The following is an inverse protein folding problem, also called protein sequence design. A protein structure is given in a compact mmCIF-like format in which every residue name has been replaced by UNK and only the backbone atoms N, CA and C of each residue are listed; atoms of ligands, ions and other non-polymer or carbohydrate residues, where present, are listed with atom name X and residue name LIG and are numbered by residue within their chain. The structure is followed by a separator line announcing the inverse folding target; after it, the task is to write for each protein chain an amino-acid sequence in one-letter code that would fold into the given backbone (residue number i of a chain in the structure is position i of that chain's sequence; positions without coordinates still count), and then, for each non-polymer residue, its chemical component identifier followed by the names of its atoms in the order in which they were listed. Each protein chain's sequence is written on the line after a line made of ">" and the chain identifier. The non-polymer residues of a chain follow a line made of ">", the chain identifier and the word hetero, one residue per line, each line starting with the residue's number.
data_IF_310013043542
#
_entry.id   IF_310013043542
#
_cell.length_a   1.000
_cell.length_b   1.000
_cell.length_c   1.000
_cell.angle_alpha   90.00
_cell.angle_beta   90.00
_cell.angle_gamma   90.00
#
_symmetry.space_group_name_H-M   'P 1'
#
loop_
_entity.id
_entity.type
_entity.pdbx_description
1 polymer ?
#
# COMPACT_ATOMS: atom_id res chain seq x y z
N UNK A 1 34.72 -60.35 -67.28
CA UNK A 1 34.17 -58.75 -67.26
C UNK A 1 32.35 -59.21 -67.51
N UNK A 2 32.28 -60.65 -68.54
CA UNK A 2 31.09 -60.94 -68.74
C UNK A 2 30.19 -61.39 -67.73
N UNK A 3 31.26 -62.28 -66.92
CA UNK A 3 30.40 -63.49 -65.58
C UNK A 3 29.86 -62.73 -64.83
N UNK A 4 30.62 -61.42 -64.58
CA UNK A 4 29.94 -59.89 -63.43
C UNK A 4 28.69 -59.55 -64.04
N UNK A 5 29.04 -59.23 -65.08
CA UNK A 5 27.75 -58.41 -65.88
C UNK A 5 25.98 -59.72 -66.15
N UNK A 6 26.96 -60.86 -65.69
CA UNK A 6 25.46 -62.08 -66.21
C UNK A 6 24.90 -62.36 -64.25
N UNK A 7 25.74 -62.23 -63.38
CA UNK A 7 25.25 -62.47 -62.27
C UNK A 7 24.96 -60.89 -61.55
N UNK A 8 25.47 -59.92 -61.97
CA UNK A 8 24.59 -58.69 -61.91
C UNK A 8 22.84 -58.76 -62.15
N UNK A 9 22.83 -59.09 -63.88
CA UNK A 9 21.48 -59.13 -64.19
C UNK A 9 20.53 -60.21 -63.51
N UNK A 10 21.28 -61.33 -63.24
CA UNK A 10 20.24 -62.46 -62.38
C UNK A 10 19.43 -61.57 -60.70
N UNK A 11 20.86 -60.87 -60.06
CA UNK A 11 20.32 -60.07 -59.04
C UNK A 11 19.31 -58.76 -59.12
N UNK A 12 19.59 -58.34 -60.66
CA UNK A 12 18.33 -57.44 -60.87
C UNK A 12 17.30 -57.72 -61.18
N UNK A 13 16.98 -59.08 -61.94
CA UNK A 13 15.63 -60.05 -61.76
C UNK A 13 14.90 -60.52 -60.47
N UNK A 14 15.95 -61.11 -59.46
CA UNK A 14 15.58 -61.22 -58.68
C UNK A 14 15.09 -60.50 -57.75
N UNK A 15 15.72 -59.40 -57.37
CA UNK A 15 15.51 -58.37 -56.57
C UNK A 15 14.34 -57.08 -56.95
N UNK A 16 14.83 -57.03 -57.93
CA UNK A 16 13.49 -56.32 -58.94
C UNK A 16 14.33 -54.82 -58.78
N UNK A 17 13.78 -54.05 -59.55
CA UNK A 17 14.35 -52.47 -59.69
C UNK A 17 13.83 -52.08 -57.90
N UNK A 18 15.04 -51.36 -57.29
CA UNK A 18 14.83 -50.62 -56.22
C UNK A 18 13.52 -49.50 -56.20
N UNK A 19 12.13 -49.59 -55.49
CA UNK A 19 11.54 -49.05 -55.39
C UNK A 19 11.46 -47.86 -54.12
N UNK A 20 12.58 -46.81 -55.19
CA UNK A 20 13.70 -45.69 -54.57
C UNK A 20 12.18 -44.73 -53.98
N UNK A 21 11.22 -44.38 -55.44
CA UNK A 21 10.70 -43.52 -55.77
C UNK A 21 9.09 -43.53 -53.79
N UNK A 22 8.68 -44.42 -53.78
CA UNK A 22 7.89 -45.01 -52.86
C UNK A 22 8.21 -43.89 -51.29
N UNK A 23 9.49 -44.41 -51.24
CA UNK A 23 10.44 -44.19 -49.89
C UNK A 23 10.59 -42.26 -49.78
N UNK A 24 10.70 -41.86 -51.06
CA UNK A 24 11.24 -40.43 -51.37
C UNK A 24 10.22 -39.66 -51.34
N UNK A 25 8.66 -39.73 -51.54
CA UNK A 25 7.39 -39.34 -51.76
C UNK A 25 7.07 -39.57 -50.68
N UNK A 26 7.40 -40.71 -49.32
CA UNK A 26 6.82 -40.50 -47.94
C UNK A 26 7.91 -39.52 -47.37
N UNK A 27 9.32 -39.19 -47.83
CA UNK A 27 10.30 -38.53 -46.52
C UNK A 27 9.43 -37.33 -47.18
N UNK A 28 9.05 -37.09 -48.79
CA UNK A 28 8.48 -35.47 -49.14
C UNK A 28 7.15 -35.02 -48.34
N UNK A 29 6.37 -36.40 -48.24
CA UNK A 29 5.38 -35.64 -47.98
C UNK A 29 5.71 -35.49 -45.90
N UNK A 30 5.97 -35.93 -45.46
CA UNK A 30 6.48 -35.74 -44.17
C UNK A 30 7.26 -34.29 -43.97
N UNK A 31 8.20 -33.98 -45.11
CA UNK A 31 9.14 -32.67 -44.43
C UNK A 31 8.03 -31.37 -45.12
N UNK A 32 7.06 -31.59 -46.01
CA UNK A 32 5.70 -31.12 -46.03
C UNK A 32 5.11 -30.61 -45.05
N UNK A 33 4.50 -31.77 -44.67
CA UNK A 33 3.87 -31.35 -43.11
C UNK A 33 4.68 -31.07 -41.78
N UNK A 34 5.77 -31.38 -42.07
CA UNK A 34 6.84 -30.72 -40.70
C UNK A 34 6.79 -29.20 -41.02
N UNK A 35 6.96 -28.85 -42.29
CA UNK A 35 7.03 -27.55 -42.92
C UNK A 35 5.23 -26.65 -42.64
N UNK A 36 4.24 -27.45 -42.64
CA UNK A 36 2.86 -27.12 -42.73
C UNK A 36 2.79 -26.16 -41.00
N UNK A 37 3.32 -27.30 -40.72
CA UNK A 37 3.42 -27.53 -38.97
C UNK A 37 4.31 -26.19 -38.23
N UNK A 38 5.14 -26.16 -38.43
CA UNK A 38 6.46 -24.90 -38.02
C UNK A 38 5.53 -23.69 -38.70
N UNK A 39 5.27 -23.67 -40.19
CA UNK A 39 4.23 -22.35 -40.24
C UNK A 39 3.18 -22.12 -39.13
N UNK A 40 2.37 -22.94 -39.06
CA UNK A 40 1.51 -22.53 -38.06
C UNK A 40 1.71 -22.22 -36.65
N UNK A 41 3.06 -22.94 -36.07
CA UNK A 41 3.39 -22.18 -34.77
C UNK A 41 4.33 -20.94 -35.23
N UNK A 42 4.52 -20.95 -35.78
CA UNK A 42 5.19 -19.30 -36.28
C UNK A 42 3.74 -18.39 -35.75
N UNK A 43 2.99 -18.65 -36.92
CA UNK A 43 1.95 -17.67 -36.79
C UNK A 43 1.53 -17.47 -35.84
N UNK A 44 0.87 -18.71 -35.19
CA UNK A 44 0.50 -19.05 -33.02
C UNK A 44 1.49 -17.69 -32.21
N UNK A 45 2.95 -18.12 -32.68
CA UNK A 45 3.87 -17.90 -32.02
C UNK A 45 3.91 -15.95 -32.16
N UNK A 46 3.76 -15.40 -33.36
CA UNK A 46 3.92 -13.95 -33.35
C UNK A 46 2.18 -13.46 -33.54
N UNK A 47 1.03 -13.86 -32.90
CA UNK A 47 0.06 -13.23 -32.35
C UNK A 47 -0.02 -13.21 -31.13
N UNK A 48 0.51 -14.43 -30.39
CA UNK A 48 0.86 -14.34 -28.92
C UNK A 48 1.31 -13.50 -28.56
N UNK A 49 2.69 -12.78 -29.48
CA UNK A 49 3.55 -11.95 -28.98
C UNK A 49 2.49 -10.61 -29.20
N UNK A 50 2.05 -10.74 -30.53
CA UNK A 50 1.23 -9.41 -30.34
C UNK A 50 0.31 -9.27 -29.64
N UNK A 51 -0.63 -10.03 -29.17
CA UNK A 51 -1.36 -10.08 -28.30
C UNK A 51 -0.82 -9.79 -26.28
N UNK A 52 0.32 -10.09 -26.08
CA UNK A 52 1.13 -9.83 -24.98
C UNK A 52 1.93 -8.39 -25.17
N UNK A 53 2.08 -7.80 -25.86
CA UNK A 53 3.01 -6.78 -26.27
C UNK A 53 1.57 -5.63 -25.69
N UNK A 54 0.45 -6.00 -26.34
CA UNK A 54 -1.01 -5.08 -26.48
C UNK A 54 -1.36 -5.11 -24.86
N UNK A 55 -1.60 -6.68 -24.33
CA UNK A 55 -2.04 -6.71 -22.79
C UNK A 55 -1.05 -5.57 -22.23
N UNK A 56 0.32 -5.88 -22.48
CA UNK A 56 1.39 -4.87 -21.82
C UNK A 56 1.33 -3.39 -21.79
N UNK A 57 0.79 -3.17 -22.90
CA UNK A 57 0.51 -1.64 -22.79
C UNK A 57 -0.49 -1.09 -21.98
N UNK A 58 -1.67 -1.90 -22.35
CA UNK A 58 -3.07 -1.57 -21.62
C UNK A 58 -2.53 -1.70 -20.50
N UNK A 59 -2.00 -2.56 -19.72
CA UNK A 59 -1.87 -2.80 -18.20
C UNK A 59 -0.67 -1.28 -17.69
N UNK A 60 0.03 -0.75 -18.43
CA UNK A 60 0.83 0.27 -18.27
C UNK A 60 0.24 1.56 -18.52
N UNK A 61 -1.15 1.84 -19.26
CA UNK A 61 -1.94 2.39 -18.91
C UNK A 61 -2.83 2.62 -17.97
N UNK A 62 -3.97 1.11 -17.91
CA UNK A 62 -4.50 1.09 -16.27
C UNK A 62 -3.20 1.90 -14.83
N UNK A 63 -1.77 1.08 -15.41
CA UNK A 63 -1.29 2.09 -14.28
C UNK A 63 -0.96 3.43 -14.08
N UNK A 64 -1.09 3.81 -15.05
CA UNK A 64 -0.80 5.37 -15.06
C UNK A 64 -1.80 5.59 -14.86
N UNK A 65 -3.30 5.49 -15.20
CA UNK A 65 -5.11 6.01 -14.55
C UNK A 65 -4.77 5.93 -13.08
N UNK A 66 -4.64 4.69 -12.99
CA UNK A 66 -4.63 4.67 -11.04
C UNK A 66 -4.15 5.57 -10.56
N UNK A 67 -2.72 5.58 -10.81
CA UNK A 67 -1.31 6.31 -10.37
C UNK A 67 -2.00 7.72 -10.15
N UNK A 68 -2.64 8.61 -11.37
CA UNK A 68 -3.37 10.05 -11.57
C UNK A 68 -4.37 10.02 -10.65
N UNK A 69 -5.36 8.98 -10.61
CA UNK A 69 -6.72 9.06 -9.72
C UNK A 69 -6.17 8.71 -8.24
N UNK A 70 -5.23 7.79 -7.95
CA UNK A 70 -5.06 8.17 -6.53
C UNK A 70 -4.15 9.87 -6.30
N UNK A 71 -3.54 10.48 -7.30
CA UNK A 71 -2.50 11.60 -7.00
C UNK A 71 -3.65 12.92 -6.34
N UNK A 72 -4.94 12.56 -7.31
CA UNK A 72 -6.18 13.66 -7.57
C UNK A 72 -6.72 13.39 -6.02
N UNK A 73 -6.78 12.14 -5.60
CA UNK A 73 -7.64 12.05 -4.06
C UNK A 73 -6.60 12.70 -3.34
N UNK A 74 -5.15 12.00 -3.01
CA UNK A 74 -4.54 12.62 -2.39
C UNK A 74 -4.45 14.43 -2.03
N UNK A 75 -4.68 15.04 -3.44
CA UNK A 75 -4.74 16.82 -3.55
C UNK A 75 -6.04 16.97 -3.04
N UNK A 76 -7.19 16.35 -2.99
CA UNK A 76 -8.01 16.86 -2.72
C UNK A 76 -8.63 16.53 -0.86
N UNK A 77 -8.17 15.35 -0.88
CA UNK A 77 -7.90 15.18 1.10
C UNK A 77 -6.96 15.92 1.15
N UNK A 78 -5.71 16.95 1.06
CA UNK A 78 -4.87 17.97 1.69
C UNK A 78 -5.36 19.34 1.27
N UNK A 79 -6.57 19.59 0.78
CA UNK A 79 -7.26 20.56 0.72
C UNK A 79 -8.02 20.75 1.38
N UNK A 80 -9.21 19.73 1.94
CA UNK A 80 -9.55 19.40 2.84
C UNK A 80 -9.61 19.00 4.40
N UNK A 81 -8.07 18.70 4.53
CA UNK A 81 -7.37 19.06 5.54
C UNK A 81 -6.58 20.72 5.84
N UNK A 82 -6.38 21.03 5.30
CA UNK A 82 -6.01 22.72 4.79
C UNK A 82 -7.41 23.72 5.57
N UNK A 83 -8.50 23.15 4.79
CA UNK A 83 -9.72 23.97 5.45
C UNK A 83 -10.27 23.83 6.67
N UNK A 84 -9.69 22.18 7.04
CA UNK A 84 -10.26 21.77 8.40
C UNK A 84 -9.35 22.75 9.41
N UNK A 85 -7.99 22.74 9.05
CA UNK A 85 -7.20 23.63 9.84
C UNK A 85 -7.06 25.13 9.96
N UNK A 86 -7.73 25.72 8.94
CA UNK A 86 -8.00 27.14 9.39
C UNK A 86 -9.67 26.94 9.77
N UNK A 87 -10.23 26.29 9.77
CA UNK A 87 -12.05 26.63 10.50
C UNK A 87 -11.60 26.50 11.83
N UNK A 88 -10.24 25.30 12.45
CA UNK A 88 -9.81 25.25 13.56
C UNK A 88 -8.88 26.56 14.11
N UNK A 89 -8.32 27.14 13.48
CA UNK A 89 -7.50 27.86 14.15
C UNK A 89 -8.21 29.81 13.78
N UNK A 90 -8.90 29.44 12.85
CA UNK A 90 -9.83 30.65 12.17
C UNK A 90 -11.07 31.30 13.57
N UNK A 91 -11.19 30.25 13.92
CA UNK A 91 -12.12 30.51 14.84
C UNK A 91 -11.46 30.92 16.80
N UNK A 92 -10.09 31.07 16.54
CA UNK A 92 -9.40 31.92 17.54
C UNK A 92 -8.93 33.05 17.37
N UNK A 93 -9.71 34.13 16.42
CA UNK A 93 -9.77 35.40 15.96
C UNK A 93 -11.05 35.83 15.58
N UNK A 94 -11.61 36.70 16.89
CA UNK A 94 -12.76 37.51 17.13
C UNK A 94 -14.01 36.27 17.58
N UNK A 95 -13.97 36.38 18.58
CA UNK A 95 -14.99 37.23 19.73
C UNK A 95 -14.71 36.36 20.89
N UNK A 96 -14.15 38.22 21.79
CA UNK A 96 -14.21 38.15 23.38
C UNK A 96 -16.18 37.84 23.73
N UNK A 97 -16.53 37.37 23.07
CA UNK A 97 -17.91 37.03 23.42
C UNK A 97 -17.78 36.15 24.80
N UNK A 98 -18.41 36.29 25.64
CA UNK A 98 -18.92 35.52 26.86
C UNK A 98 -19.18 34.19 26.30
N UNK A 99 -18.61 33.30 25.96
CA UNK A 99 -18.38 32.08 26.33
C UNK A 99 -18.46 32.13 27.80
N UNK A 100 -19.54 31.37 28.41
CA UNK A 100 -19.89 31.12 29.61
C UNK A 100 -18.22 30.03 29.93
N UNK A 101 -17.13 30.34 30.09
CA UNK A 101 -16.45 30.50 30.69
C UNK A 101 -16.60 29.86 31.67
N UNK A 102 -17.23 28.57 32.64
CA UNK A 102 -17.16 28.08 33.44
C UNK A 102 -15.91 27.96 34.52
N UNK A 103 -15.73 28.80 35.26
CA UNK A 103 -14.21 29.38 35.87
C UNK A 103 -14.53 28.43 36.78
N UNK A 104 -13.39 27.29 36.67
CA UNK A 104 -13.48 25.93 37.59
C UNK A 104 -13.07 26.83 38.82
N UNK A 105 -13.38 26.84 39.46
CA UNK A 105 -13.33 27.83 41.42
C UNK A 105 -11.98 26.95 41.87
N UNK A 106 -11.17 28.64 42.09
CA UNK A 106 -9.98 28.14 42.47
C UNK A 106 -9.81 27.86 44.04
N UNK A 107 -9.15 26.26 44.52
CA UNK A 107 -9.15 25.89 45.75
C UNK A 107 -8.34 27.20 46.83
N UNK A 108 -8.92 26.87 47.90
CA UNK A 108 -8.66 27.77 48.79
C UNK A 108 -7.41 27.42 49.33
N UNK A 109 -6.39 28.37 49.31
CA UNK A 109 -4.80 27.93 50.27
C UNK A 109 -4.60 26.99 51.71
N UNK A 110 -3.69 26.00 51.18
CA UNK A 110 -4.19 25.73 52.85
C UNK A 110 -2.90 26.17 53.79
N UNK A 111 -3.01 26.15 54.53
CA UNK A 111 -1.79 27.20 55.59
C UNK A 111 -1.29 26.54 56.29
N UNK A 112 -1.41 25.38 56.66
CA UNK A 112 -0.59 23.92 57.94
C UNK A 112 -1.36 23.70 59.15
N UNK A 113 -3.05 23.81 58.83
CA UNK A 113 -3.77 23.86 60.05
C UNK A 113 -3.45 22.20 60.38
N UNK A 114 -3.20 22.11 61.59
CA UNK A 114 -3.17 20.78 62.19
C UNK A 114 -4.74 20.22 62.61
N UNK A 115 -5.49 20.05 61.34
CA UNK A 115 -6.85 20.15 61.25
C UNK A 115 -6.76 18.69 60.21
N UNK A 116 -7.13 17.57 60.78
CA UNK A 116 -7.20 16.02 59.55
C UNK A 116 -8.48 16.96 58.22
N UNK A 117 -9.81 17.28 59.05
CA UNK A 117 -10.75 17.78 57.94
C UNK A 117 -10.27 18.77 56.61
N UNK A 118 -9.70 19.59 57.70
CA UNK A 118 -8.99 20.76 56.69
C UNK A 118 -7.83 20.55 55.39
N UNK A 119 -7.19 19.53 55.73
CA UNK A 119 -6.44 19.02 54.71
C UNK A 119 -6.96 17.65 54.05
N UNK A 120 -8.14 16.95 54.34
CA UNK A 120 -8.66 16.37 53.28
C UNK A 120 -9.45 17.09 52.50
N UNK A 121 -10.01 18.52 53.11
CA UNK A 121 -10.89 19.52 51.83
C UNK A 121 -9.95 19.73 51.25
N UNK A 122 -9.11 20.37 51.68
CA UNK A 122 -8.18 21.00 50.37
C UNK A 122 -7.53 20.03 49.20
N UNK A 123 -7.07 18.72 49.57
CA UNK A 123 -6.50 17.75 48.61
C UNK A 123 -7.93 17.26 47.87
N UNK A 124 -9.13 17.37 48.14
CA UNK A 124 -10.11 16.75 47.36
C UNK A 124 -10.10 18.08 46.34
N UNK A 125 -10.55 18.95 47.06
CA UNK A 125 -10.58 20.36 46.07
C UNK A 125 -9.32 20.79 44.91
N UNK A 126 -8.44 20.43 45.47
CA UNK A 126 -6.88 20.49 44.77
C UNK A 126 -7.01 19.49 43.46
N UNK A 127 -7.07 18.31 43.42
CA UNK A 127 -7.61 16.86 42.69
C UNK A 127 -8.96 17.47 41.56
N UNK A 128 -10.01 18.14 41.92
CA UNK A 128 -11.17 18.16 41.79
C UNK A 128 -10.66 19.83 40.38
N UNK A 129 -9.90 20.25 40.82
CA UNK A 129 -9.47 21.98 40.35
C UNK A 129 -8.50 21.09 39.01
N UNK A 130 -7.46 20.02 39.22
CA UNK A 130 -6.34 19.74 38.51
C UNK A 130 -7.03 18.83 37.21
N UNK A 131 -8.49 18.20 37.69
CA UNK A 131 -9.05 17.20 37.09
C UNK A 131 -9.83 18.11 35.78
N UNK A 132 -9.94 19.31 36.16
CA UNK A 132 -11.12 19.98 35.49
C UNK A 132 -10.79 21.08 34.83
N UNK A 133 -9.29 21.51 35.40
CA UNK A 133 -8.04 22.16 34.22
C UNK A 133 -7.46 21.10 33.21
N UNK A 134 -7.43 19.87 33.04
CA UNK A 134 -6.37 18.90 32.39
C UNK A 134 -5.31 19.28 32.42
N UNK A 135 -4.67 19.53 33.89
CA UNK A 135 -3.65 19.50 33.80
C UNK A 135 -2.55 18.35 33.76
N UNK A 136 -1.15 18.37 33.23
CA UNK A 136 -0.65 17.46 32.86
C UNK A 136 -0.42 16.64 34.12
N UNK A 137 0.18 15.58 34.14
CA UNK A 137 1.11 14.93 35.91
C UNK A 137 2.21 15.69 36.06
N UNK A 138 2.98 16.05 35.09
CA UNK A 138 4.51 16.47 35.76
C UNK A 138 4.15 17.84 36.00
N UNK A 139 3.09 18.66 35.65
CA UNK A 139 2.64 19.99 36.34
C UNK A 139 1.80 19.92 37.74
N UNK A 140 1.22 18.87 38.05
CA UNK A 140 0.13 18.78 39.09
C UNK A 140 0.88 19.22 40.58
N UNK A 141 2.14 18.63 40.76
CA UNK A 141 2.82 18.77 42.18
C UNK A 141 3.30 20.24 42.19
N UNK A 142 4.01 20.81 40.78
CA UNK A 142 4.31 22.54 41.12
C UNK A 142 2.47 23.33 40.79
N UNK A 143 2.31 22.62 39.95
CA UNK A 143 1.05 23.81 41.22
C UNK A 143 0.46 23.80 42.19
N UNK A 144 0.13 22.29 42.94
CA UNK A 144 -0.44 22.14 44.28
C UNK A 144 0.73 23.05 45.17
N UNK A 145 1.85 22.82 45.06
CA UNK A 145 2.74 24.00 46.13
C UNK A 145 2.53 25.45 45.80
N UNK A 146 1.72 25.85 44.73
CA UNK A 146 1.57 27.17 44.55
C UNK A 146 0.29 27.38 45.33
N UNK A 147 -0.88 26.09 45.95
CA UNK A 147 -1.88 26.91 46.87
C UNK A 147 -1.37 26.05 48.56
N UNK A 148 0.20 25.86 48.61
CA UNK A 148 0.37 26.15 50.24
C UNK A 148 1.09 27.72 50.38
N UNK A 149 0.52 27.61 51.65
CA UNK A 149 0.77 29.12 52.63
C UNK A 149 1.25 28.75 53.70
N UNK A 150 1.92 29.85 54.75
CA UNK A 150 2.02 29.70 55.90
C UNK A 150 2.72 28.83 56.17
N UNK A 151 2.79 27.82 57.03
CA UNK A 151 3.61 26.78 57.75
C UNK A 151 3.67 25.81 56.69
N UNK A 152 2.72 25.41 55.83
CA UNK A 152 3.02 24.21 54.90
C UNK A 152 3.83 24.86 54.04
N UNK A 153 3.79 25.58 53.25
CA UNK A 153 4.87 25.93 52.30
C UNK A 153 6.43 25.66 52.83
N UNK A 154 6.20 25.62 54.32
CA UNK A 154 7.89 25.23 54.82
C UNK A 154 8.22 24.03 55.11
N UNK A 155 7.75 23.37 54.88
CA UNK A 155 7.63 21.70 54.36
C UNK A 155 7.52 20.95 53.98
#
# INVERSE_FOLDING_TARGET
>A
MDAIRERLRRLELLVGEPQVEDAADNLTARLEDLVAGVTVIQNSHNELLGKTDERFKQVALDMISFTDTLRRSIEANQEDISLLKKALCGSSSRVEGHSTKFKVPEPEPFSGQRDAKCLENFLWDMEQYLEATRVPDVEKVPITSMYLSGDAKLW
#
